data_IF_024964609611
#
_entry.id   IF_024964609611
#
_cell.length_a   1.000
_cell.length_b   1.000
_cell.length_c   1.000
_cell.angle_alpha   90.00
_cell.angle_beta   90.00
_cell.angle_gamma   90.00
#
_symmetry.space_group_name_H-M   'P 1'
#
loop_
_entity.id
_entity.type
_entity.pdbx_description
1 polymer ?
#
# COMPACT_ATOMS: atom_id res chain seq x y z
N UNK A 1 -4.26 -16.80 11.36
CA UNK A 1 -3.22 -15.55 11.48
C UNK A 1 -2.45 -15.63 12.75
N UNK A 2 -1.18 -15.78 12.93
CA UNK A 2 -0.74 -14.91 14.42
C UNK A 2 -1.00 -14.02 14.82
N UNK A 3 -1.65 -13.76 16.35
CA UNK A 3 -1.54 -12.12 16.59
C UNK A 3 -0.32 -11.47 16.10
N UNK A 4 0.71 -11.33 16.20
CA UNK A 4 1.85 -10.93 16.19
C UNK A 4 1.39 -10.25 14.66
N UNK A 5 0.99 -11.14 13.46
CA UNK A 5 0.65 -10.94 12.26
C UNK A 5 -0.19 -9.67 11.67
N UNK A 6 -1.10 -10.13 12.63
CA UNK A 6 -2.53 -9.35 12.98
C UNK A 6 -2.71 -7.73 12.98
N UNK A 7 -1.40 -7.29 13.91
CA UNK A 7 -0.79 -5.72 14.22
C UNK A 7 0.20 -4.85 13.69
N UNK A 8 0.22 -5.58 12.20
CA UNK A 8 1.58 -5.21 11.43
C UNK A 8 1.48 -3.45 10.93
N UNK A 9 2.40 -2.49 11.36
CA UNK A 9 2.09 -1.55 10.63
C UNK A 9 2.10 -1.58 9.07
N UNK A 10 1.35 -0.94 8.15
CA UNK A 10 2.17 -1.36 6.64
C UNK A 10 1.07 -2.04 5.75
N UNK A 11 0.46 -3.20 7.04
CA UNK A 11 -0.08 -4.13 6.56
C UNK A 11 -1.10 -3.90 5.28
N UNK A 12 -0.80 -5.06 3.94
CA UNK A 12 -2.07 -4.53 2.88
C UNK A 12 -3.18 -5.82 3.39
N UNK A 13 -4.46 -5.22 3.80
CA UNK A 13 -5.70 -5.98 4.15
C UNK A 13 -6.11 -6.58 3.24
N UNK A 14 -6.76 -5.45 1.97
CA UNK A 14 -7.71 -5.80 1.12
C UNK A 14 -7.33 -5.69 -0.69
N UNK A 15 -7.28 -5.90 -1.56
CA UNK A 15 -7.83 -5.82 -2.74
C UNK A 15 -8.90 -5.36 -3.56
N UNK A 16 -9.26 -4.08 -3.98
CA UNK A 16 -10.74 -3.84 -4.93
C UNK A 16 -10.20 -3.92 -5.73
N UNK A 17 -11.06 -4.68 -6.86
CA UNK A 17 -10.43 -4.96 -8.39
C UNK A 17 -12.36 -4.02 -9.10
N UNK A 18 -11.70 -3.20 -9.74
CA UNK A 18 -12.37 -2.32 -10.78
C UNK A 18 -12.06 -2.41 -11.86
N UNK A 19 -12.72 -2.18 -13.36
CA UNK A 19 -12.54 -2.05 -14.49
C UNK A 19 -11.31 -1.11 -14.68
N UNK A 20 -9.97 -1.88 -14.98
CA UNK A 20 -9.12 -0.40 -15.43
C UNK A 20 -8.48 0.42 -13.97
N UNK A 21 -8.53 -0.26 -12.80
CA UNK A 21 -8.21 0.45 -11.35
C UNK A 21 -8.37 -0.84 -10.35
N UNK A 22 -7.49 -0.47 -9.64
CA UNK A 22 -7.25 -1.76 -8.40
C UNK A 22 -6.90 -0.70 -7.31
N UNK A 23 -7.81 -1.27 -6.35
CA UNK A 23 -7.36 -0.29 -4.81
C UNK A 23 -6.79 -0.95 -3.74
N UNK A 24 -5.56 -0.60 -3.32
CA UNK A 24 -5.04 -1.39 -2.51
C UNK A 24 -5.41 -1.04 -0.76
N UNK A 25 -5.89 -1.32 0.30
CA UNK A 25 -6.15 -1.05 0.58
C UNK A 25 -5.44 -1.59 2.14
N UNK A 26 -4.04 -0.27 2.71
CA UNK A 26 -3.45 -0.66 3.90
C UNK A 26 -3.81 -0.33 5.53
N UNK A 27 -3.82 -1.37 6.39
CA UNK A 27 -4.45 -0.85 7.70
C UNK A 27 -3.90 0.51 7.93
N UNK A 28 -2.58 0.55 7.95
CA UNK A 28 -2.30 2.04 8.14
C UNK A 28 -1.43 2.47 7.47
N UNK A 29 -0.97 4.15 7.39
CA UNK A 29 0.71 4.53 6.78
C UNK A 29 0.95 5.40 7.79
N UNK A 30 2.97 4.62 7.58
CA UNK A 30 3.60 5.44 9.04
C UNK A 30 4.20 6.47 8.11
N UNK A 31 4.31 7.50 9.21
CA UNK A 31 5.34 8.63 8.87
C UNK A 31 6.61 8.28 9.31
N UNK A 32 7.81 9.22 8.48
CA UNK A 32 8.88 9.00 9.01
C UNK A 32 9.57 9.29 10.42
N UNK A 33 8.62 9.99 11.39
CA UNK A 33 8.95 10.25 12.56
C UNK A 33 7.70 9.67 13.47
N UNK A 34 7.80 9.58 14.98
CA UNK A 34 6.78 8.90 15.56
C UNK A 34 5.68 10.29 15.96
N UNK A 35 6.06 11.65 15.76
CA UNK A 35 5.65 12.92 16.03
C UNK A 35 4.84 12.84 14.56
N UNK A 36 5.40 13.05 13.78
CA UNK A 36 4.30 13.22 12.71
C UNK A 36 3.31 12.29 12.26
N UNK A 37 3.75 10.96 12.65
CA UNK A 37 2.72 9.82 12.51
C UNK A 37 1.61 9.77 13.03
N UNK A 38 1.68 10.05 14.38
CA UNK A 38 0.75 10.41 15.45
C UNK A 38 -0.04 11.48 14.90
N UNK A 39 0.79 12.62 14.19
CA UNK A 39 -0.32 13.83 14.13
C UNK A 39 -0.79 13.70 12.62
N UNK A 40 -0.22 12.48 11.52
CA UNK A 40 -1.16 12.58 10.33
C UNK A 40 -2.51 11.82 10.50
N UNK A 41 -2.22 10.63 11.20
CA UNK A 41 -2.82 9.69 11.72
C UNK A 41 -3.76 10.53 12.08
N UNK A 42 -3.96 11.40 13.00
CA UNK A 42 -5.16 12.16 13.78
C UNK A 42 -5.96 12.91 12.87
N UNK A 43 -5.03 13.52 11.57
CA UNK A 43 -5.91 14.39 10.32
C UNK A 43 -6.08 13.42 9.81
N UNK A 44 -6.34 12.00 9.33
CA UNK A 44 -6.84 11.30 8.32
C UNK A 44 -7.93 10.67 9.46
N UNK A 45 -7.93 10.53 10.31
CA UNK A 45 -9.03 9.88 10.80
C UNK A 45 -10.29 11.03 11.29
N UNK A 46 -9.69 12.34 11.86
CA UNK A 46 -10.49 13.61 11.56
C UNK A 46 -11.25 14.10 10.12
N UNK A 47 -10.30 13.97 9.05
CA UNK A 47 -11.14 14.58 7.72
C UNK A 47 -11.53 13.25 6.76
N UNK A 48 -11.48 12.12 6.71
CA UNK A 48 -11.33 10.73 6.07
C UNK A 48 -12.51 9.92 6.72
N UNK A 49 -12.27 9.94 8.49
CA UNK A 49 -12.48 9.05 10.02
C UNK A 49 -12.57 7.74 9.43
N UNK A 50 -11.35 7.34 8.86
CA UNK A 50 -10.18 6.60 8.90
C UNK A 50 -8.61 6.97 9.31
N UNK A 51 -7.92 5.67 9.65
CA UNK A 51 -6.30 5.59 10.04
C UNK A 51 -6.11 5.10 8.64
N UNK A 52 -6.51 4.08 8.30
CA UNK A 52 -5.83 3.25 7.17
C UNK A 52 -5.91 4.14 5.77
N UNK A 53 -4.79 3.44 4.91
CA UNK A 53 -4.23 4.04 3.17
C UNK A 53 -4.83 3.02 2.24
N UNK A 54 -4.90 4.01 1.09
CA UNK A 54 -5.61 3.11 0.41
C UNK A 54 -4.96 4.08 -1.38
N UNK A 55 -3.73 3.29 -1.57
CA UNK A 55 -3.57 2.69 -2.81
C UNK A 55 -4.48 2.61 -4.07
N UNK A 56 -3.82 3.49 -5.59
CA UNK A 56 -4.53 3.23 -6.80
C UNK A 56 -3.43 2.69 -7.24
N UNK A 57 -3.69 1.52 -8.05
CA UNK A 57 -2.75 1.34 -9.40
C UNK A 57 -4.05 1.15 -10.85
N UNK A 58 -3.30 0.64 -11.81
CA UNK A 58 -3.97 0.25 -12.96
C UNK A 58 -2.85 -1.25 -13.28
N UNK A 59 -4.03 -1.99 -13.26
CA UNK A 59 -3.58 -3.29 -14.08
C UNK A 59 -3.94 -3.48 -15.49
N UNK A 60 -2.75 -3.42 -16.31
CA UNK A 60 -3.01 -4.03 -18.26
C UNK A 60 -2.75 -5.68 -17.98
N UNK A 61 -2.62 -6.01 -19.53
CA UNK A 61 -2.07 -7.17 -19.61
C UNK A 61 -0.38 -7.10 -19.93
N UNK A 62 -0.30 -5.83 -20.28
CA UNK A 62 1.24 -5.86 -20.03
C UNK A 62 2.08 -5.06 -19.29
N UNK A 63 1.28 -4.25 -18.80
CA UNK A 63 1.96 -3.23 -17.54
C UNK A 63 0.65 -3.08 -16.47
N UNK A 64 1.77 -2.52 -15.56
CA UNK A 64 1.05 -2.06 -13.82
C UNK A 64 1.30 -0.52 -14.70
N UNK A 65 0.48 0.41 -13.95
CA UNK A 65 0.92 1.89 -13.58
C UNK A 65 0.85 2.10 -12.21
N UNK A 66 1.71 2.83 -12.14
CA UNK A 66 1.26 3.50 -10.33
C UNK A 66 1.26 4.71 -10.23
N UNK A 67 0.21 5.42 -9.92
CA UNK A 67 -0.12 7.10 -9.56
C UNK A 67 0.37 7.32 -8.39
N UNK A 68 1.29 7.92 -8.21
CA UNK A 68 1.93 8.17 -6.95
C UNK A 68 2.09 7.41 -5.99
N UNK A 69 2.55 5.92 -6.22
CA UNK A 69 3.00 5.23 -5.03
C UNK A 69 4.35 4.20 -5.93
N UNK A 70 4.91 4.69 -6.69
CA UNK A 70 5.99 4.06 -7.26
C UNK A 70 7.12 4.47 -6.91
N UNK A 71 8.14 3.06 -6.61
CA UNK A 71 9.01 3.29 -5.68
C UNK A 71 10.43 2.78 -6.70
N UNK A 72 10.53 3.86 -7.07
CA UNK A 72 11.14 4.42 -8.17
C UNK A 72 13.24 4.14 -8.04
N UNK A 73 13.90 4.82 -7.38
CA UNK A 73 15.23 4.24 -7.20
C UNK A 73 14.87 4.13 -5.02
N UNK A 74 14.80 3.20 -4.64
CA UNK A 74 14.29 2.98 -3.49
C UNK A 74 15.18 3.51 -2.32
N UNK A 75 14.74 5.11 -2.07
CA UNK A 75 14.87 5.36 -0.80
C UNK A 75 13.90 5.14 0.10
N UNK A 76 14.24 3.58 0.89
CA UNK A 76 13.73 2.63 1.56
C UNK A 76 12.83 3.40 2.98
N UNK A 77 13.51 4.96 3.03
CA UNK A 77 13.18 5.65 4.22
C UNK A 77 12.50 7.49 3.62
N UNK A 78 12.09 7.01 2.22
CA UNK A 78 11.41 8.20 1.96
C UNK A 78 10.26 8.66 1.83
N UNK A 79 9.77 9.64 2.42
CA UNK A 79 8.37 9.52 2.01
C UNK A 79 8.51 10.66 0.49
N UNK A 80 8.74 10.45 -0.54
CA UNK A 80 8.50 11.07 -1.55
C UNK A 80 8.09 9.59 -2.60
N UNK A 81 6.71 10.53 -3.43
CA UNK A 81 5.75 9.83 -4.01
C UNK A 81 6.50 9.96 -5.38
N UNK A 82 6.51 9.04 -6.21
CA UNK A 82 6.72 8.82 -7.60
C UNK A 82 5.42 8.15 -8.51
N UNK A 83 5.38 9.04 -9.77
CA UNK A 83 4.45 7.90 -10.53
C UNK A 83 5.35 7.07 -11.47
N UNK A 84 4.74 6.07 -11.75
CA UNK A 84 5.63 5.29 -12.94
C UNK A 84 5.31 4.02 -13.57
N UNK A 85 5.85 2.88 -14.41
CA UNK A 85 5.28 1.90 -14.89
C UNK A 85 5.94 1.04 -14.93
N UNK A 86 5.58 -0.40 -15.08
CA UNK A 86 6.42 -1.44 -15.22
C UNK A 86 5.99 -2.86 -15.89
N UNK A 87 6.48 -3.27 -16.11
CA UNK A 87 5.73 -4.76 -16.91
C UNK A 87 5.51 -5.35 -16.19
N UNK A 88 3.68 -6.08 -16.17
CA UNK A 88 2.79 -6.64 -15.24
C UNK A 88 3.86 -8.21 -15.19
N UNK A 89 4.36 -8.63 -14.35
CA UNK A 89 4.92 -10.21 -13.86
C UNK A 89 3.95 -10.58 -13.09
N UNK A 90 2.89 -10.22 -12.53
CA UNK A 90 1.86 -11.28 -12.23
C UNK A 90 2.32 -11.10 -10.39
N UNK A 91 3.19 -10.39 -10.14
CA UNK A 91 3.61 -10.29 -8.78
C UNK A 91 3.54 -8.68 -8.54
N UNK A 92 3.34 -7.60 -7.13
CA UNK A 92 3.55 -6.58 -6.97
C UNK A 92 4.39 -6.98 -5.22
N UNK A 93 5.41 -6.33 -5.39
CA UNK A 93 6.03 -5.73 -3.76
C UNK A 93 6.04 -4.19 -3.49
N UNK A 94 5.37 -4.31 -2.12
CA UNK A 94 5.59 -3.53 -1.11
C UNK A 94 6.82 -3.35 -1.07
N UNK A 95 7.61 -2.08 -1.58
CA UNK A 95 8.85 -1.90 -1.39
C UNK A 95 9.82 -0.78 -0.03
N UNK A 96 8.46 -0.20 0.54
CA UNK A 96 8.82 0.41 1.43
C UNK A 96 8.10 0.30 2.75
N UNK A 97 8.28 1.52 3.75
CA UNK A 97 7.44 1.69 5.00
C UNK A 97 5.90 2.12 4.31
N UNK A 98 6.13 3.11 3.52
CA UNK A 98 4.92 3.84 3.35
C UNK A 98 4.40 3.55 1.55
N UNK A 99 4.02 1.84 2.24
CA UNK A 99 3.11 1.26 0.83
C UNK A 99 3.80 2.01 -0.76
N UNK A 100 5.07 2.22 -1.00
CA UNK A 100 5.69 2.72 -2.28
C UNK A 100 5.89 1.15 -2.80
N UNK A 101 5.25 0.89 -4.15
CA UNK A 101 5.12 -0.56 -5.05
C UNK A 101 5.93 -0.44 -6.17
N UNK A 102 6.21 -1.69 -6.49
CA UNK A 102 6.76 -1.96 -8.02
C UNK A 102 7.11 -4.02 -8.36
N UNK A 103 7.42 -4.12 -9.33
CA UNK A 103 7.27 -5.45 -9.83
C UNK A 103 8.26 -6.41 -9.18
N UNK A 104 9.45 -5.71 -9.00
CA UNK A 104 11.06 -5.96 -8.93
C UNK A 104 11.39 -6.21 -7.56
N UNK A 105 11.72 -7.54 -7.12
CA UNK A 105 12.62 -7.63 -5.63
C UNK A 105 13.91 -6.53 -6.40
N UNK A 106 13.90 -6.59 -4.60
CA UNK A 106 15.28 -5.38 -4.90
C UNK A 106 15.97 -6.06 -3.48
N UNK A 107 17.18 -6.57 -4.21
CA UNK A 107 18.43 -6.86 -3.11
C UNK A 107 18.48 -6.53 -1.65
N UNK A 108 18.55 -4.51 -1.38
CA UNK A 108 18.91 -4.22 -0.21
C UNK A 108 17.42 -4.11 0.86
N UNK A 109 16.13 -4.75 0.08
CA UNK A 109 14.77 -4.84 0.92
C UNK A 109 15.00 -6.38 1.08
N UNK A 110 15.43 -6.93 0.51
CA UNK A 110 15.30 -8.78 0.34
C UNK A 110 16.82 -9.18 1.94
N UNK A 111 17.55 -8.45 2.00
CA UNK A 111 18.58 -8.91 2.88
C UNK A 111 18.32 -8.11 3.99
N UNK A 112 17.03 -6.98 4.17
CA UNK A 112 16.74 -6.65 5.58
C UNK A 112 15.44 -7.39 5.89
N UNK A 113 14.49 -8.19 5.21
CA UNK A 113 13.34 -9.15 5.67
C UNK A 113 12.07 -7.99 5.16
N UNK A 114 12.48 -7.30 4.35
CA UNK A 114 12.15 -6.00 3.54
C UNK A 114 10.31 -6.50 2.84
N UNK A 115 10.72 -7.59 2.35
CA UNK A 115 9.62 -8.41 1.52
C UNK A 115 8.88 -9.09 2.48
N UNK A 116 7.43 -8.77 2.56
CA UNK A 116 6.29 -10.46 3.01
C UNK A 116 5.87 -10.83 2.13
N UNK A 117 5.15 -11.76 2.02
CA UNK A 117 4.40 -12.19 1.37
C UNK A 117 3.20 -11.95 1.97
N UNK A 118 2.10 -11.45 1.01
CA UNK A 118 0.58 -10.24 1.68
C UNK A 118 -0.43 -11.80 1.19
N UNK A 119 -1.28 -11.98 2.07
CA UNK A 119 -2.39 -12.62 1.22
C UNK A 119 -3.81 -12.08 2.07
N UNK A 120 -3.95 -10.61 0.85
CA UNK A 120 -5.23 -9.86 1.07
C UNK A 120 -6.19 -10.50 0.92
N UNK A 121 -7.46 -10.33 1.49
CA UNK A 121 -8.61 -10.36 1.20
C UNK A 121 -8.96 -9.62 -0.67
N UNK A 122 -9.94 -10.71 -1.39
CA UNK A 122 -9.79 -9.75 -2.75
C UNK A 122 -11.39 -9.38 -2.90
N UNK A 123 -11.57 -8.61 -3.11
CA UNK A 123 -13.26 -8.22 -3.37
C UNK A 123 -13.29 -7.62 -4.62
N UNK A 124 -14.53 -7.76 -5.50
CA UNK A 124 -14.86 -6.66 -6.69
C UNK A 124 -15.72 -5.17 -6.50
N UNK A 125 -15.19 -4.11 -6.99
CA UNK A 125 -15.71 -2.81 -6.01
C UNK A 125 -14.81 -1.64 -6.24
N UNK A 126 -15.11 -0.61 -6.37
CA UNK A 126 -14.92 0.37 -6.80
C UNK A 126 -13.93 1.36 -6.07
N UNK A 127 -13.60 2.75 -5.67
CA UNK A 127 -13.09 3.20 -4.88
C UNK A 127 -13.81 3.74 -3.16
N UNK A 128 -14.93 3.62 -3.43
CA UNK A 128 -16.10 4.24 -2.68
C UNK A 128 -16.32 2.87 -1.86
N UNK A 129 -15.97 1.25 -2.60
CA UNK A 129 -16.29 0.62 -1.75
C UNK A 129 -14.78 0.22 -0.75
N UNK A 130 -13.74 0.58 -1.86
CA UNK A 130 -12.30 0.73 -0.68
C UNK A 130 -12.55 1.53 0.16
N UNK A 131 -12.86 2.58 0.28
CA UNK A 131 -13.45 3.25 1.36
C UNK A 131 -13.97 2.72 2.60
N UNK A 132 -15.22 2.62 2.30
CA UNK A 132 -16.36 2.01 2.80
C UNK A 132 -15.46 0.84 4.31
N UNK A 133 -14.26 0.00 3.45
CA UNK A 133 -13.95 -1.14 4.14
C UNK A 133 -13.00 -0.11 4.81
N UNK A 134 -12.25 0.26 4.74
CA UNK A 134 -10.92 1.35 5.21
C UNK A 134 -11.27 1.43 6.09
N UNK A 135 -12.76 2.28 6.77
CA UNK A 135 -13.42 3.26 7.79
C UNK A 135 -14.33 1.49 8.37
N UNK A 136 -14.13 0.92 8.27
CA UNK A 136 -14.37 -0.20 8.73
C UNK A 136 -13.56 -1.32 9.69
N UNK A 137 -12.11 -0.75 9.71
CA UNK A 137 -10.60 -1.27 10.11
C UNK A 137 -10.57 -0.38 11.18
N UNK A 138 -10.87 1.16 11.15
CA UNK A 138 -10.61 1.98 12.32
C UNK A 138 -9.84 3.39 11.82
#
# INVERSE_FOLDING_TARGET
>A
MPYWMANQPGRLCAIFIAPGENHLVFRDEIAPTKLWDEWYRAYRIWSLGRSSDIESIEITEAEVIYPWNYSFINLYESSIHYSGRQNWTGVIYSSTWNHMLNNKPQVPILLRDGYRRMEPEIYYGDRDAAEEYARSLG
#
